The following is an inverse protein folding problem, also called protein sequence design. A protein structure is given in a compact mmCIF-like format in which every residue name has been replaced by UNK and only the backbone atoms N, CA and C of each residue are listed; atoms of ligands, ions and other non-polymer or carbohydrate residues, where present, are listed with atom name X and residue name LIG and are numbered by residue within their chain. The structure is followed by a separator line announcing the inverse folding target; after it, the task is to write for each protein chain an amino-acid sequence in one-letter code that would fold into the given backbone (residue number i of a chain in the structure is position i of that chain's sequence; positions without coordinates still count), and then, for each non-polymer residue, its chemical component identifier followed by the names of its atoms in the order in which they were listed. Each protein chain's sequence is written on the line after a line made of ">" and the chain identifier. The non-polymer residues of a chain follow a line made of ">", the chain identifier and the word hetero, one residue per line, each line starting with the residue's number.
data_IF_517283131680
#
_entry.id   IF_517283131680
#
_cell.length_a   1.000
_cell.length_b   1.000
_cell.length_c   1.000
_cell.angle_alpha   90.00
_cell.angle_beta   90.00
_cell.angle_gamma   90.00
#
_symmetry.space_group_name_H-M   'P 1'
#
loop_
_entity.id
_entity.type
_entity.pdbx_description
1 polymer ?
#
# COMPACT_ATOMS: atom_id res chain seq x y z
N UNK A 1 -20.68 -19.50 3.66
CA UNK A 1 -19.88 -18.94 3.82
C UNK A 1 -19.12 -18.46 3.52
N UNK A 2 -18.76 -18.28 3.05
CA UNK A 2 -17.51 -17.62 3.15
C UNK A 2 -16.96 -16.77 2.84
N UNK A 3 -16.66 -16.62 3.83
CA UNK A 3 -16.15 -16.39 4.19
C UNK A 3 -15.50 -15.02 3.72
N UNK A 4 -15.00 -14.33 4.39
CA UNK A 4 -14.74 -13.50 4.51
C UNK A 4 -13.78 -12.87 4.15
N UNK A 5 -13.55 -12.28 5.03
CA UNK A 5 -11.97 -12.34 4.00
C UNK A 5 -11.94 -11.08 3.93
N UNK A 6 -12.14 -10.12 3.26
CA UNK A 6 -11.63 -8.48 3.21
C UNK A 6 -11.89 -7.59 3.97
N UNK A 7 -11.32 -8.05 5.06
CA UNK A 7 -12.00 -7.08 6.34
C UNK A 7 -11.36 -6.30 7.28
N UNK A 8 -9.87 -5.96 6.95
CA UNK A 8 -9.22 -5.01 7.33
C UNK A 8 -9.49 -3.76 6.94
N UNK A 9 -9.19 -2.72 7.94
CA UNK A 9 -8.95 -1.18 7.56
C UNK A 9 -7.76 -0.95 7.53
N UNK A 10 -7.53 0.18 6.31
CA UNK A 10 -5.91 0.69 6.61
C UNK A 10 -6.05 1.73 5.98
N UNK A 11 -4.84 2.63 6.33
CA UNK A 11 -4.51 4.08 6.48
C UNK A 11 -3.34 3.84 5.20
N UNK A 12 -3.53 4.53 4.13
CA UNK A 12 -2.27 4.02 2.83
C UNK A 12 -1.95 5.88 2.95
N UNK A 13 -0.68 6.08 2.67
CA UNK A 13 -0.05 7.56 3.14
C UNK A 13 0.71 7.49 1.87
N UNK A 14 0.83 8.08 0.39
CA UNK A 14 1.62 8.03 -0.49
C UNK A 14 2.20 9.44 -0.86
N UNK A 15 3.01 9.41 -1.01
CA UNK A 15 4.00 10.37 -1.45
C UNK A 15 4.13 11.07 -2.44
N UNK A 16 4.50 12.41 -2.43
CA UNK A 16 3.78 13.52 -3.33
C UNK A 16 5.07 14.00 -3.22
N UNK A 17 6.22 13.56 -4.36
CA UNK A 17 7.34 14.57 -4.02
C UNK A 17 7.30 16.27 -4.35
N UNK A 18 8.05 16.70 -4.03
CA UNK A 18 8.71 18.06 -3.48
C UNK A 18 9.03 18.59 -4.67
N UNK A 19 8.68 20.01 -5.37
CA UNK A 19 9.32 20.45 -5.98
C UNK A 19 10.69 21.13 -5.79
N UNK A 20 11.76 21.09 -6.68
CA UNK A 20 13.06 21.97 -6.16
C UNK A 20 12.76 22.61 -5.16
N UNK A 21 14.01 22.11 -3.89
CA UNK A 21 14.03 22.99 -2.82
C UNK A 21 13.07 22.77 -2.01
N UNK A 22 11.48 22.26 -1.90
CA UNK A 22 10.92 21.61 -0.99
C UNK A 22 10.47 20.36 -0.57
N UNK A 23 10.20 19.99 0.45
CA UNK A 23 9.76 19.03 1.37
C UNK A 23 8.68 18.55 0.60
N UNK A 24 8.68 16.80 0.54
CA UNK A 24 7.51 16.02 0.06
C UNK A 24 6.56 16.14 0.91
N UNK A 25 5.31 15.44 0.59
CA UNK A 25 4.03 15.68 0.93
C UNK A 25 3.48 14.42 0.73
N UNK A 26 2.73 14.10 1.89
CA UNK A 26 1.87 12.84 1.80
C UNK A 26 0.40 13.21 1.45
N UNK A 27 -0.41 12.08 0.72
CA UNK A 27 -1.71 12.33 0.73
C UNK A 27 -2.36 10.89 1.62
N UNK A 28 -2.95 11.34 2.09
CA UNK A 28 -3.76 9.89 3.06
C UNK A 28 -4.88 9.05 2.66
N UNK A 29 -5.34 7.88 2.24
CA UNK A 29 -5.96 7.29 2.20
C UNK A 29 -6.73 6.72 3.50
N UNK A 30 -8.12 6.28 3.45
CA UNK A 30 -8.48 5.19 4.19
C UNK A 30 -8.95 4.18 3.66
N UNK A 31 -8.61 2.86 3.33
CA UNK A 31 -9.24 1.68 2.59
C UNK A 31 -9.95 0.83 3.60
N UNK A 32 -11.13 0.46 3.13
CA UNK A 32 -11.71 -0.66 3.95
C UNK A 32 -11.84 -2.03 3.25
N UNK A 33 -12.58 -2.74 3.62
CA UNK A 33 -12.97 -3.76 2.70
C UNK A 33 -11.48 -4.66 2.30
N UNK A 34 -10.25 -4.25 2.83
CA UNK A 34 -9.02 -4.72 2.22
C UNK A 34 -8.53 -6.14 3.09
N UNK A 35 -7.62 -6.49 2.69
CA UNK A 35 -6.87 -8.05 3.70
C UNK A 35 -5.20 -7.86 3.76
N UNK A 36 -4.96 -7.68 4.92
CA UNK A 36 -3.35 -7.93 5.12
C UNK A 36 -2.96 -9.55 5.55
N UNK A 37 -2.19 -9.88 4.67
CA UNK A 37 -1.90 -10.96 4.98
C UNK A 37 0.15 -11.03 5.13
N UNK A 38 0.36 -11.64 6.40
CA UNK A 38 1.88 -12.04 6.42
C UNK A 38 2.14 -12.97 5.56
N UNK A 39 3.28 -13.49 5.02
CA UNK A 39 4.16 -14.25 4.16
C UNK A 39 4.95 -14.35 4.57
N UNK A 40 5.74 -15.55 4.51
CA UNK A 40 6.91 -15.96 4.18
C UNK A 40 7.29 -16.61 2.61
N UNK A 41 8.48 -16.78 2.32
CA UNK A 41 8.75 -17.01 1.21
C UNK A 41 10.16 -17.43 1.47
N UNK A 42 10.57 -18.68 0.94
CA UNK A 42 11.57 -19.52 0.90
C UNK A 42 12.49 -18.83 -0.70
N UNK A 43 13.70 -18.38 -0.57
CA UNK A 43 14.46 -18.09 -1.89
C UNK A 43 15.79 -19.30 -1.19
N UNK A 44 16.31 -20.30 -2.27
CA UNK A 44 17.32 -20.70 -2.53
C UNK A 44 18.18 -20.57 -2.82
N UNK A 45 19.57 -20.60 -2.07
CA UNK A 45 20.81 -20.04 -1.92
C UNK A 45 21.95 -20.99 -1.91
N UNK A 46 23.20 -20.40 -2.23
CA UNK A 46 24.22 -21.43 -2.48
C UNK A 46 24.49 -22.45 -0.50
N UNK A 47 24.20 -21.25 0.09
CA UNK A 47 24.29 -22.06 1.47
C UNK A 47 23.09 -22.97 2.06
N UNK A 48 21.99 -22.54 1.42
CA UNK A 48 20.51 -23.26 1.48
C UNK A 48 19.46 -22.43 1.65
N UNK A 49 18.39 -22.67 1.80
CA UNK A 49 17.18 -21.59 1.70
C UNK A 49 17.36 -20.66 2.70
N UNK A 50 16.45 -19.62 2.06
CA UNK A 50 16.97 -18.04 2.92
C UNK A 50 15.21 -17.90 2.98
N UNK A 51 14.80 -17.94 4.29
CA UNK A 51 13.61 -16.94 4.75
C UNK A 51 13.38 -15.71 4.30
N UNK A 52 12.15 -15.38 3.96
CA UNK A 52 12.10 -13.81 3.89
C UNK A 52 10.78 -13.99 3.82
N UNK A 53 10.13 -12.72 4.71
CA UNK A 53 9.17 -12.13 5.06
C UNK A 53 8.42 -10.84 4.19
N UNK A 54 7.28 -11.22 4.37
CA UNK A 54 6.27 -9.65 3.61
C UNK A 54 5.36 -9.60 4.01
N UNK A 55 4.75 -8.86 3.48
CA UNK A 55 3.11 -8.69 3.49
C UNK A 55 2.49 -8.22 2.11
N UNK A 56 1.43 -9.05 1.91
CA UNK A 56 0.73 -8.89 0.63
C UNK A 56 -0.61 -8.33 1.28
N UNK A 57 -1.03 -6.87 0.92
CA UNK A 57 -1.54 -6.15 1.09
C UNK A 57 -3.14 -6.46 -0.01
N UNK A 58 -4.27 -7.31 0.05
CA UNK A 58 -5.04 -7.28 -1.04
C UNK A 58 -6.06 -6.08 -1.17
N UNK A 59 -6.14 -5.35 -1.98
CA UNK A 59 -7.28 -4.15 -1.97
C UNK A 59 -8.33 -4.27 -3.18
N UNK A 60 -9.40 -4.90 -3.00
CA UNK A 60 -11.02 -4.84 -4.25
C UNK A 60 -10.90 -3.40 -4.63
N UNK A 61 -11.16 -4.05 -6.14
CA UNK A 61 -11.31 -2.48 -6.36
C UNK A 61 -12.73 -1.91 -5.80
N UNK A 62 -13.48 -2.54 -5.50
CA UNK A 62 -15.04 -1.50 -5.22
C UNK A 62 -14.02 -0.77 -3.21
N UNK A 63 -13.21 -1.48 -2.94
CA UNK A 63 -12.53 -0.61 -1.81
C UNK A 63 -11.66 1.24 -2.06
N UNK A 64 -11.43 1.36 -3.64
CA UNK A 64 -10.83 2.37 -3.99
C UNK A 64 -12.04 3.40 -4.39
N UNK A 65 -13.46 2.76 -4.36
CA UNK A 65 -14.26 3.82 -4.32
C UNK A 65 -14.68 4.12 -5.71
N UNK A 66 -14.71 5.64 -5.64
CA UNK A 66 -14.97 6.48 -7.06
C UNK A 66 -13.21 6.75 -7.59
N UNK A 67 -11.92 6.81 -6.89
CA UNK A 67 -10.75 6.76 -6.89
C UNK A 67 -10.34 6.03 -8.34
N UNK A 68 -9.61 7.14 -9.09
CA UNK A 68 -9.22 6.36 -10.29
C UNK A 68 -7.80 5.73 -9.74
N UNK A 69 -7.23 4.19 -10.44
CA UNK A 69 -6.24 4.38 -9.95
C UNK A 69 -4.95 5.05 -11.03
N UNK A 70 -3.46 5.44 -10.24
CA UNK A 70 -2.64 5.69 -11.68
C UNK A 70 -1.17 5.35 -11.04
N UNK A 71 -0.55 5.30 -11.88
CA UNK A 71 0.56 4.30 -12.00
C UNK A 71 1.22 5.67 -11.33
N UNK A 72 2.56 5.28 -10.65
CA UNK A 72 3.52 5.59 -9.98
C UNK A 72 4.05 7.24 -10.94
N UNK A 73 4.12 7.14 -12.06
CA UNK A 73 4.53 8.30 -12.78
C UNK A 73 3.54 9.53 -13.46
N UNK A 74 1.81 8.60 -13.26
CA UNK A 74 1.14 9.56 -13.64
C UNK A 74 0.63 10.29 -12.26
N UNK A 75 0.70 9.38 -11.15
CA UNK A 75 0.37 10.00 -9.96
C UNK A 75 1.17 11.64 -9.82
N UNK A 76 2.19 11.26 -9.85
CA UNK A 76 3.80 12.06 -9.63
C UNK A 76 3.90 13.39 -10.65
N UNK A 77 3.01 13.01 -12.05
CA UNK A 77 3.13 14.20 -12.73
C UNK A 77 1.65 15.05 -12.12
N UNK A 78 0.55 14.23 -11.99
CA UNK A 78 -0.57 15.32 -11.74
C UNK A 78 -0.63 15.94 -11.31
N UNK A 79 -1.76 17.29 -11.77
CA UNK A 79 -1.52 19.09 -11.27
C UNK A 79 -2.70 18.57 -10.37
N UNK A 80 -3.88 17.69 -10.10
CA UNK A 80 -4.92 17.14 -9.37
C UNK A 80 -5.08 16.28 -9.14
N UNK A 81 -4.60 15.79 -7.72
CA UNK A 81 -4.84 14.30 -7.47
C UNK A 81 -5.87 14.01 -6.80
N UNK A 82 -7.00 14.76 -6.33
CA UNK A 82 -8.11 14.69 -5.60
C UNK A 82 -9.14 13.22 -5.82
N UNK A 83 -9.11 12.98 -7.28
CA UNK A 83 -9.49 11.27 -7.60
C UNK A 83 -8.81 10.55 -7.79
N UNK A 84 -7.66 10.83 -7.53
CA UNK A 84 -6.62 9.51 -7.90
C UNK A 84 -5.99 8.83 -6.42
N UNK A 85 -6.13 7.50 -6.91
CA UNK A 85 -4.91 6.65 -5.53
C UNK A 85 -3.88 6.16 -6.55
N UNK A 86 -2.43 5.65 -5.61
CA UNK A 86 -1.50 4.94 -5.97
C UNK A 86 -0.75 3.73 -5.18
N UNK A 87 0.45 2.99 -5.54
CA UNK A 87 0.43 2.25 -4.51
C UNK A 87 1.98 2.36 -5.20
N UNK A 88 3.07 3.07 -4.59
CA UNK A 88 4.39 3.39 -5.13
C UNK A 88 5.20 3.02 -4.39
N UNK A 89 6.33 2.35 -4.70
CA UNK A 89 7.39 1.74 -4.14
C UNK A 89 7.67 2.93 -3.03
N UNK A 90 8.04 2.65 -2.00
CA UNK A 90 8.15 3.88 -0.38
C UNK A 90 7.33 3.96 0.10
N UNK A 91 6.20 4.22 -0.35
CA UNK A 91 5.00 4.81 0.26
C UNK A 91 4.21 3.64 1.20
N UNK A 92 3.74 4.34 2.66
CA UNK A 92 3.58 3.19 3.36
C UNK A 92 1.80 2.76 3.57
N UNK A 93 1.80 1.66 4.27
CA UNK A 93 0.44 1.63 5.03
C UNK A 93 -0.03 1.49 6.39
N UNK A 94 -0.71 1.75 7.05
CA UNK A 94 -0.57 0.84 8.36
C UNK A 94 -1.84 0.39 8.81
N UNK A 95 -2.22 -0.21 9.65
CA UNK A 95 -3.74 -0.69 9.66
C UNK A 95 -4.48 0.53 10.90
N UNK A 96 -5.64 0.35 10.25
CA UNK A 96 -6.53 1.32 11.12
C UNK A 96 -6.66 2.30 10.52
N UNK A 97 -7.28 3.46 11.32
CA UNK A 97 -7.72 4.84 10.89
C UNK A 97 -6.45 5.61 11.32
N UNK A 98 -5.70 5.80 10.94
CA UNK A 98 -4.60 7.02 11.28
C UNK A 98 -4.46 8.28 10.68
N UNK A 99 -4.10 9.22 11.76
CA UNK A 99 -3.35 10.56 10.88
C UNK A 99 -1.71 10.78 10.37
N UNK A 100 -1.75 11.35 9.63
CA UNK A 100 -0.01 11.02 9.15
C UNK A 100 0.56 11.27 10.05
N UNK A 101 1.90 10.52 10.29
CA UNK A 101 2.86 11.13 10.96
C UNK A 101 4.08 10.28 9.96
N UNK A 102 5.76 10.07 10.56
CA UNK A 102 6.70 9.55 10.09
C UNK A 102 5.97 8.40 10.03
N UNK A 103 6.67 7.40 9.13
CA UNK A 103 6.85 5.81 9.10
C UNK A 103 7.28 5.29 10.53
N UNK A 104 7.96 5.97 11.35
CA UNK A 104 8.82 5.40 12.31
C UNK A 104 7.70 5.54 14.19
N UNK A 105 7.33 6.25 13.42
CA UNK A 105 6.27 6.71 14.68
C UNK A 105 5.15 6.53 14.73
N UNK A 106 4.83 6.07 13.73
CA UNK A 106 3.46 5.04 13.28
C UNK A 106 3.65 3.69 13.53
N UNK A 107 5.09 3.41 13.05
CA UNK A 107 5.18 2.40 13.83
C UNK A 107 5.24 1.65 15.26
N UNK A 108 5.31 2.90 15.97
CA UNK A 108 5.31 2.54 17.37
C UNK A 108 4.00 2.54 18.08
N UNK A 109 2.81 2.71 17.17
CA UNK A 109 1.64 2.76 17.54
C UNK A 109 0.62 2.14 16.97
N UNK A 110 1.15 1.09 15.54
CA UNK A 110 0.35 0.64 14.71
C UNK A 110 1.38 -0.16 13.95
N UNK A 111 0.52 -1.31 13.21
CA UNK A 111 1.24 -2.42 12.27
C UNK A 111 1.58 -1.70 10.86
N UNK A 112 2.69 -1.25 10.30
CA UNK A 112 2.93 -0.14 9.56
C UNK A 112 3.61 -1.30 8.76
N UNK A 113 3.53 -0.94 7.20
CA UNK A 113 4.46 -1.84 5.95
C UNK A 113 4.83 -0.82 5.10
N UNK A 114 5.97 -0.78 4.53
CA UNK A 114 6.39 0.14 3.38
C UNK A 114 6.12 -0.86 1.97
N UNK A 115 5.19 -0.22 0.85
CA UNK A 115 5.47 -0.95 -0.10
C UNK A 115 6.83 -0.86 -0.71
N UNK A 116 6.58 -2.07 -1.13
CA UNK A 116 7.54 -2.67 -2.45
C UNK A 116 7.40 -2.50 -4.10
N UNK A 117 6.09 -3.32 -4.02
CA UNK A 117 5.71 -3.28 -5.74
C UNK A 117 4.05 -3.37 -5.34
N UNK A 118 3.27 -3.07 -6.81
CA UNK A 118 2.25 -3.41 -6.79
C UNK A 118 1.28 -3.96 -8.43
N UNK A 119 0.39 -4.86 -8.46
CA UNK A 119 0.28 -5.67 -9.22
C UNK A 119 -1.28 -5.59 -9.46
N UNK A 120 -2.11 -5.18 -10.77
CA UNK A 120 -3.07 -4.95 -11.20
C UNK A 120 -3.71 -6.56 -11.39
N UNK A 121 -5.08 -7.57 -11.18
CA UNK A 121 -5.71 -8.66 -11.19
C UNK A 121 -7.17 -7.96 -12.48
N UNK A 122 -7.11 -8.15 -13.26
CA UNK A 122 -8.30 -7.58 -14.10
C UNK A 122 -9.58 -8.56 -13.55
N UNK A 123 -8.99 -9.93 -13.69
CA UNK A 123 -10.11 -11.19 -13.83
C UNK A 123 -11.38 -11.06 -12.22
N UNK A 124 -10.20 -10.65 -11.52
CA UNK A 124 -11.11 -10.76 -10.15
C UNK A 124 -10.56 -9.02 -9.48
N UNK A 125 -11.38 -7.89 -10.35
CA UNK A 125 -10.62 -6.84 -10.46
C UNK A 125 -9.98 -6.42 -8.70
N UNK A 126 -9.03 -6.39 -8.42
CA UNK A 126 -7.98 -5.99 -7.36
C UNK A 126 -6.78 -6.17 -7.43
N UNK A 127 -6.04 -5.55 -6.70
CA UNK A 127 -4.61 -5.14 -6.43
C UNK A 127 -4.16 -5.83 -5.34
N UNK A 128 -2.95 -6.46 -5.95
CA UNK A 128 -1.97 -6.74 -4.40
C UNK A 128 -0.64 -5.77 -4.60
N UNK A 129 -1.02 -5.66 -3.04
CA UNK A 129 0.33 -4.05 -2.97
C UNK A 129 1.31 -5.48 -2.22
N UNK A 130 2.54 -5.52 -2.38
CA UNK A 130 3.53 -6.07 -1.65
C UNK A 130 4.24 -5.39 -0.90
N UNK A 131 4.66 -5.39 0.37
CA UNK A 131 5.20 -4.91 1.58
C UNK A 131 6.06 -5.26 2.17
N UNK A 132 6.87 -4.33 3.25
CA UNK A 132 7.86 -5.42 3.90
C UNK A 132 7.75 -4.49 5.32
#
# INVERSE_FOLDING_TARGET
>A
MLLQLHNDTITLFSRVRGARGQADTWVRHVLTGVKVEAKTAMTPGTTGDVPGHYVLLLVPKASIGALTYATPEVYQAADDRSGLIAFQPGDYFCRGDHDWAEYEALCKVAECHRITSCAWFPLRPHFEVTAS
#
